data_IF_628751887730
#
_entry.id   IF_628751887730
#
_cell.length_a   1.000
_cell.length_b   1.000
_cell.length_c   1.000
_cell.angle_alpha   90.00
_cell.angle_beta   90.00
_cell.angle_gamma   90.00
#
_symmetry.space_group_name_H-M   'P 1'
#
loop_
_entity.id
_entity.type
_entity.pdbx_description
1 polymer ?
#
# COMPACT_ATOMS: atom_id res chain seq x y z
N UNK A 1 -32.12 66.06 -2.51
CA UNK A 1 -31.25 64.58 -1.68
C UNK A 1 -30.66 63.57 -2.00
N UNK A 2 -29.71 63.32 -1.46
CA UNK A 2 -28.47 62.64 -2.67
C UNK A 2 -27.88 61.74 -1.32
N UNK A 3 -27.79 60.57 -1.00
CA UNK A 3 -27.82 59.65 -0.49
C UNK A 3 -26.51 58.69 -1.25
N UNK A 4 -25.11 58.87 -0.79
CA UNK A 4 -24.01 58.36 -0.71
C UNK A 4 -24.08 56.51 0.06
N UNK A 5 -23.52 55.51 -1.01
CA UNK A 5 -22.88 54.54 -0.34
C UNK A 5 -21.92 53.33 -0.98
N UNK A 6 -21.01 53.54 -0.01
CA UNK A 6 -19.85 53.23 -0.22
C UNK A 6 -19.10 51.48 -0.96
N UNK A 7 -18.29 51.60 -1.99
CA UNK A 7 -18.12 50.56 -2.64
C UNK A 7 -16.79 49.33 -1.05
N UNK A 8 -17.73 48.26 -1.40
CA UNK A 8 -16.51 47.09 -0.77
C UNK A 8 -16.46 46.24 -1.68
N UNK A 9 -14.67 45.91 -1.90
CA UNK A 9 -13.73 45.12 -2.40
C UNK A 9 -14.17 43.83 -1.69
N UNK A 10 -14.42 42.90 -2.72
CA UNK A 10 -14.27 41.66 -2.56
C UNK A 10 -12.50 41.09 -2.78
N UNK A 11 -12.53 40.78 -2.18
CA UNK A 11 -10.94 39.71 -2.16
C UNK A 11 -11.26 38.20 -3.09
N UNK A 12 -10.52 37.77 -3.77
CA UNK A 12 -10.69 37.15 -4.52
C UNK A 12 -9.45 35.92 -3.87
N UNK A 13 -10.15 35.05 -3.13
CA UNK A 13 -9.53 33.98 -2.60
C UNK A 13 -8.95 32.61 -3.70
N UNK A 14 -7.66 32.34 -3.80
CA UNK A 14 -6.86 31.52 -5.13
C UNK A 14 -7.62 30.20 -4.46
N UNK A 15 -8.20 29.64 -5.86
CA UNK A 15 -9.00 28.24 -5.22
C UNK A 15 -7.53 27.12 -5.54
N UNK A 16 -7.22 26.30 -4.95
CA UNK A 16 -6.31 25.16 -5.21
C UNK A 16 -7.02 24.18 -5.74
N UNK A 17 -6.37 23.95 -6.74
CA UNK A 17 -6.42 23.18 -8.19
C UNK A 17 -6.30 21.67 -7.59
N UNK A 18 -7.19 20.81 -7.37
CA UNK A 18 -6.77 19.35 -6.81
C UNK A 18 -6.94 18.43 -8.10
N UNK A 19 -5.53 18.45 -8.81
CA UNK A 19 -5.85 17.51 -9.90
C UNK A 19 -6.05 15.94 -9.33
N UNK A 20 -7.06 15.49 -9.41
CA UNK A 20 -7.62 14.34 -9.37
C UNK A 20 -7.22 13.54 -10.36
N UNK A 21 -6.28 12.59 -9.51
CA UNK A 21 -5.37 11.43 -10.68
C UNK A 21 -6.48 10.21 -10.80
N UNK A 22 -6.41 9.41 -11.67
CA UNK A 22 -7.53 8.06 -11.69
C UNK A 22 -6.56 7.31 -11.13
N UNK A 23 -7.08 6.77 -9.24
CA UNK A 23 -6.57 5.80 -8.95
C UNK A 23 -7.17 4.46 -9.70
N UNK A 24 -6.60 3.88 -10.14
CA UNK A 24 -6.99 2.18 -10.92
C UNK A 24 -7.68 1.18 -9.66
N UNK A 25 -8.87 1.38 -9.32
CA UNK A 25 -9.66 0.10 -8.71
C UNK A 25 -9.52 -1.32 -9.27
N UNK A 26 -8.81 -1.74 -8.68
CA UNK A 26 -8.73 -3.26 -8.96
C UNK A 26 -9.84 -4.01 -8.25
N UNK A 27 -10.72 -4.63 -9.09
CA UNK A 27 -11.60 -5.32 -8.27
C UNK A 27 -10.90 -6.18 -7.25
N UNK A 28 -10.96 -6.27 -5.77
CA UNK A 28 -10.66 -7.39 -4.92
C UNK A 28 -12.02 -8.30 -5.18
N UNK A 29 -11.60 -9.57 -5.34
CA UNK A 29 -12.32 -10.39 -5.04
C UNK A 29 -12.40 -11.17 -4.17
N UNK A 30 -12.99 -10.36 -3.03
CA UNK A 30 -13.39 -10.60 -1.70
C UNK A 30 -14.25 -11.73 -1.43
N UNK A 31 -14.08 -12.99 -1.90
CA UNK A 31 -14.08 -14.37 -1.77
C UNK A 31 -15.00 -14.49 -0.37
N UNK A 32 -15.98 -14.45 0.55
CA UNK A 32 -17.05 -14.58 1.76
C UNK A 32 -15.80 -15.29 2.68
N UNK A 33 -15.09 -16.61 2.37
CA UNK A 33 -14.05 -17.63 3.04
C UNK A 33 -12.69 -17.03 3.08
N UNK A 34 -11.66 -15.52 3.25
CA UNK A 34 -10.99 -15.07 3.12
C UNK A 34 -10.66 -15.17 4.58
N UNK A 35 -9.24 -15.43 5.08
CA UNK A 35 -8.42 -14.47 6.51
C UNK A 35 -7.60 -13.88 5.95
N UNK A 36 -7.20 -12.29 6.63
CA UNK A 36 -5.84 -11.91 6.02
C UNK A 36 -5.08 -11.69 7.72
N UNK A 37 -4.04 -12.54 7.66
CA UNK A 37 -2.97 -11.92 8.41
C UNK A 37 -1.50 -10.30 7.53
N UNK A 38 -1.65 -9.53 8.74
CA UNK A 38 -0.90 -8.71 8.16
C UNK A 38 0.25 -8.42 9.36
N UNK A 39 1.24 -8.45 8.80
CA UNK A 39 2.38 -7.37 9.83
C UNK A 39 2.97 -6.66 9.00
N UNK A 40 3.81 -5.68 9.41
CA UNK A 40 4.95 -4.75 9.20
C UNK A 40 5.83 -4.31 10.52
N UNK A 41 7.09 -4.05 9.98
CA UNK A 41 8.33 -2.94 10.91
C UNK A 41 9.14 -1.96 9.62
N UNK A 42 9.46 -1.41 10.62
CA UNK A 42 10.55 -0.15 10.17
C UNK A 42 11.71 -0.35 11.01
N UNK A 43 12.97 -0.38 10.68
CA UNK A 43 13.96 -0.19 11.64
C UNK A 43 14.52 1.55 11.37
N UNK A 44 15.27 1.87 12.18
CA UNK A 44 15.59 3.06 12.77
C UNK A 44 16.91 3.20 11.82
N UNK A 45 17.04 2.14 11.24
CA UNK A 45 18.22 2.53 9.97
C UNK A 45 17.85 2.40 8.43
N UNK A 46 16.08 2.73 8.49
CA UNK A 46 15.28 2.98 7.32
C UNK A 46 15.10 2.04 6.75
N UNK A 47 15.26 0.17 6.86
CA UNK A 47 14.65 -0.73 6.19
C UNK A 47 13.31 -0.86 6.54
N UNK A 48 12.02 -1.04 5.61
CA UNK A 48 10.31 -1.46 6.03
C UNK A 48 10.32 -3.17 5.59
N UNK A 49 9.62 -3.19 6.09
CA UNK A 49 9.03 -4.59 5.39
C UNK A 49 7.45 -4.77 5.88
N UNK A 50 6.37 -5.07 5.08
CA UNK A 50 4.95 -5.12 4.61
C UNK A 50 4.79 -6.04 4.29
N UNK A 51 3.73 -6.75 4.97
CA UNK A 51 3.28 -8.32 4.83
C UNK A 51 2.08 -8.44 4.72
N UNK A 52 1.05 -8.72 3.71
CA UNK A 52 -0.30 -9.45 3.84
C UNK A 52 -0.68 -11.09 3.03
N UNK A 53 -1.12 -11.56 3.76
CA UNK A 53 -1.15 -12.85 4.03
C UNK A 53 -2.31 -13.09 3.96
N UNK A 54 -3.01 -14.21 2.95
CA UNK A 54 -4.76 -14.55 2.69
C UNK A 54 -4.68 -15.96 2.38
N UNK A 55 -5.56 -16.54 3.83
CA UNK A 55 -5.69 -18.00 3.73
C UNK A 55 -7.27 -18.10 3.38
N UNK A 56 -7.73 -19.28 2.88
CA UNK A 56 -8.93 -19.67 3.08
C UNK A 56 -9.50 -20.48 4.53
N UNK A 57 -10.67 -19.84 4.96
CA UNK A 57 -10.97 -19.68 6.00
C UNK A 57 -11.59 -21.48 6.21
N UNK A 58 -12.32 -21.93 5.37
CA UNK A 58 -12.68 -23.31 5.13
C UNK A 58 -11.16 -24.64 5.80
N UNK A 59 -10.42 -24.40 5.09
CA UNK A 59 -9.06 -25.07 5.43
C UNK A 59 -8.58 -24.74 7.00
N UNK A 60 -8.97 -23.81 7.58
CA UNK A 60 -8.55 -23.35 8.85
C UNK A 60 -9.49 -24.17 10.03
N UNK A 61 -10.58 -24.23 9.35
CA UNK A 61 -11.86 -25.05 10.34
C UNK A 61 -11.90 -26.65 9.82
N UNK A 62 -10.91 -27.19 9.34
CA UNK A 62 -11.07 -28.39 9.34
C UNK A 62 -9.78 -29.23 9.90
N UNK A 63 -9.24 -28.21 10.56
CA UNK A 63 -7.96 -28.87 11.75
C UNK A 63 -8.25 -29.17 12.51
N UNK A 64 -8.99 -30.08 13.02
CA UNK A 64 -8.62 -31.26 13.71
C UNK A 64 -7.49 -31.97 14.27
N UNK A 65 -7.21 -31.33 15.34
CA UNK A 65 -5.48 -32.08 16.70
C UNK A 65 -5.09 -32.19 15.81
N UNK A 66 -4.33 -31.74 14.22
CA UNK A 66 -3.27 -32.34 13.63
C UNK A 66 -2.87 -31.16 12.81
N UNK A 67 -1.36 -30.35 13.20
CA UNK A 67 -0.74 -29.32 12.65
C UNK A 67 -1.21 -29.12 11.86
N UNK A 68 -1.81 -27.58 11.63
CA UNK A 68 -2.29 -26.68 10.84
C UNK A 68 -1.77 -26.47 9.55
N UNK A 69 -1.22 -27.42 8.37
CA UNK A 69 -0.60 -27.01 7.67
C UNK A 69 -1.64 -26.64 6.60
N UNK A 70 -2.33 -25.31 6.84
CA UNK A 70 -3.25 -24.74 6.01
C UNK A 70 -2.07 -23.57 5.32
N UNK A 71 -2.05 -24.20 4.24
CA UNK A 71 -1.72 -22.89 2.92
C UNK A 71 -1.78 -22.32 2.77
N UNK A 72 -1.24 -20.72 2.29
CA UNK A 72 -1.86 -19.26 2.14
C UNK A 72 -2.64 -19.52 0.72
N UNK A 73 -3.43 -19.10 0.30
CA UNK A 73 -3.76 -18.50 -1.26
C UNK A 73 -3.13 -17.25 -1.92
N UNK A 74 -2.67 -16.73 -1.12
CA UNK A 74 -1.94 -15.29 -1.53
C UNK A 74 -1.18 -14.73 -0.17
N UNK A 75 0.18 -14.59 -1.03
CA UNK A 75 1.23 -14.00 -0.37
C UNK A 75 1.93 -12.44 -0.97
N UNK A 76 1.35 -11.51 -0.63
CA UNK A 76 1.82 -9.96 -0.95
C UNK A 76 2.23 -8.59 -0.10
N UNK A 77 3.37 -8.38 -0.05
CA UNK A 77 3.91 -7.64 0.10
C UNK A 77 5.09 -6.39 -0.34
N UNK A 78 5.96 -5.98 0.44
CA UNK A 78 6.91 -5.08 0.09
C UNK A 78 8.05 -5.07 0.92
N UNK A 79 9.31 -4.84 0.59
CA UNK A 79 9.90 -4.45 1.21
C UNK A 79 11.14 -2.89 0.65
N UNK A 80 12.13 -2.33 1.73
CA UNK A 80 12.66 -1.65 1.31
C UNK A 80 14.30 -1.45 1.87
N UNK A 81 14.93 -1.28 1.42
CA UNK A 81 16.61 -0.75 2.07
C UNK A 81 17.33 -0.07 1.08
N UNK A 82 18.17 0.68 2.22
CA UNK A 82 19.25 1.57 1.43
C UNK A 82 20.70 0.77 1.46
N UNK A 83 21.13 0.21 -0.10
CA UNK A 83 22.80 -0.76 -0.44
C UNK A 83 24.14 0.90 0.07
N UNK A 84 24.56 -0.14 -0.05
CA UNK A 84 25.96 0.88 0.14
C UNK A 84 26.62 1.40 -1.57
N UNK A 85 25.98 0.79 -2.23
CA UNK A 85 25.80 1.43 -3.66
C UNK A 85 25.12 2.50 -3.50
N UNK A 86 24.66 3.33 -3.13
CA UNK A 86 24.10 4.53 -2.72
C UNK A 86 22.53 4.54 -3.20
N UNK A 87 21.76 3.47 -3.45
CA UNK A 87 20.66 3.09 -3.75
C UNK A 87 19.57 2.61 -2.70
N UNK A 88 18.31 2.85 -2.95
CA UNK A 88 17.38 2.74 -2.20
C UNK A 88 16.98 1.67 -3.03
N UNK A 89 16.67 -0.07 -2.69
CA UNK A 89 15.62 -1.04 -3.47
C UNK A 89 14.41 -0.89 -2.88
N UNK A 90 13.55 -0.70 -3.23
CA UNK A 90 11.99 -1.22 -3.54
C UNK A 90 12.00 -2.18 -3.80
N UNK A 91 11.35 -3.36 -3.43
CA UNK A 91 11.12 -4.54 -3.38
C UNK A 91 8.91 -4.75 -3.58
N UNK A 92 8.26 -5.19 -4.27
CA UNK A 92 6.94 -5.35 -4.43
C UNK A 92 6.81 -6.80 -4.68
N UNK A 93 6.05 -8.05 -3.98
CA UNK A 93 5.83 -9.30 -4.75
C UNK A 93 4.27 -9.47 -4.31
N UNK A 94 3.94 -10.52 -5.59
CA UNK A 94 2.61 -11.23 -5.10
C UNK A 94 2.80 -12.41 -5.15
N UNK A 95 2.90 -13.38 -4.66
CA UNK A 95 2.41 -14.99 -5.32
C UNK A 95 0.99 -15.67 -5.00
N UNK A 96 1.02 -16.27 -6.06
CA UNK A 96 -0.47 -17.44 -5.53
C UNK A 96 -0.80 -18.15 -6.52
N UNK A 97 -1.35 -18.79 -7.31
CA UNK A 97 -1.29 -19.72 -8.04
C UNK A 97 -0.80 -19.73 -9.43
N UNK A 98 -0.78 -18.40 -9.65
CA UNK A 98 -0.15 -17.60 -10.72
C UNK A 98 1.45 -18.00 -10.77
N UNK A 99 2.17 -17.90 -9.47
CA UNK A 99 3.48 -18.01 -9.11
C UNK A 99 3.66 -16.54 -8.68
N UNK A 100 5.20 -16.64 -8.32
CA UNK A 100 5.75 -15.60 -7.50
C UNK A 100 6.18 -14.27 -8.98
N UNK A 101 5.46 -13.24 -8.77
CA UNK A 101 5.33 -11.97 -9.64
C UNK A 101 6.12 -10.53 -8.84
N UNK A 102 7.29 -10.65 -8.86
CA UNK A 102 8.23 -10.12 -8.54
C UNK A 102 8.24 -8.34 -9.47
N UNK A 103 8.68 -7.12 -8.48
CA UNK A 103 8.64 -5.86 -9.03
C UNK A 103 9.34 -5.12 -8.22
N UNK A 104 10.82 -4.63 -8.85
CA UNK A 104 11.85 -4.37 -8.09
C UNK A 104 11.94 -2.61 -8.55
N UNK A 105 11.89 -1.89 -8.00
CA UNK A 105 12.88 -0.17 -8.49
C UNK A 105 13.81 0.08 -7.47
N UNK A 106 15.03 0.77 -8.17
CA UNK A 106 16.15 1.56 -7.14
C UNK A 106 16.36 2.83 -7.90
N UNK A 107 16.29 3.88 -6.70
CA UNK A 107 16.72 5.00 -6.55
C UNK A 107 17.50 5.48 -6.16
N UNK A 108 18.18 6.17 -6.80
CA UNK A 108 19.70 6.99 -6.61
C UNK A 108 19.32 7.60 -5.38
N UNK A 109 20.08 7.62 -4.27
CA UNK A 109 20.21 8.71 -2.88
C UNK A 109 21.28 9.73 -3.46
N UNK A 110 20.71 11.05 -3.68
CA UNK A 110 21.62 12.20 -3.62
C UNK A 110 22.09 12.75 -2.48
N UNK A 111 22.63 12.58 -1.78
CA UNK A 111 23.27 13.35 -0.69
C UNK A 111 23.18 14.90 -1.04
N UNK A 112 22.17 15.48 -0.09
CA UNK A 112 21.88 17.20 -0.42
C UNK A 112 23.11 17.21 0.56
#
# INVERSE_FOLDING_TARGET
MIITMRRVEFMMIAGILVVMHPVPFAVSETSPNLVSLQFGFETENGQQRNEHIKYDQNALLSGGNKEMKTKPVQYRGDYSFTSDDGYQYVVKYKANENGFQPYVTAHKIVKN
#
